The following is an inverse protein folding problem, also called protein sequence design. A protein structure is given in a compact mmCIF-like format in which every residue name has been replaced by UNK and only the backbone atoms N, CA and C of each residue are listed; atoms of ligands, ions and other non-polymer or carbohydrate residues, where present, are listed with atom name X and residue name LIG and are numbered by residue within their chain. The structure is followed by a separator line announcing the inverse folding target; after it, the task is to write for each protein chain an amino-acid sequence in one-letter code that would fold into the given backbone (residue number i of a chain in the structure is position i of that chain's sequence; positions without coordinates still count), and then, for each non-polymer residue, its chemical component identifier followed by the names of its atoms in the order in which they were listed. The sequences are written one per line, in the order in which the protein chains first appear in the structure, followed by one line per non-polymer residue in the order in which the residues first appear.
data_IF_567967185387
#
_entry.id   IF_567967185387
#
_cell.length_a   1.000
_cell.length_b   1.000
_cell.length_c   1.000
_cell.angle_alpha   90.00
_cell.angle_beta   90.00
_cell.angle_gamma   90.00
#
_symmetry.space_group_name_H-M   'P 1'
#
loop_
_entity.id
_entity.type
_entity.pdbx_description
1 polymer ?
#
# COMPACT_ATOMS: atom_id res chain seq x y z
N UNK A 1 33.83 17.35 -19.92
CA UNK A 1 34.24 17.31 -18.28
C UNK A 1 32.96 16.59 -17.43
N UNK A 2 32.81 15.28 -18.05
CA UNK A 2 31.79 14.78 -17.08
C UNK A 2 31.98 14.67 -15.39
N UNK A 3 31.09 15.37 -14.41
CA UNK A 3 30.96 15.00 -13.13
C UNK A 3 29.81 14.00 -12.87
N UNK A 4 30.00 12.87 -12.67
CA UNK A 4 28.89 11.82 -12.45
C UNK A 4 28.61 12.61 -11.23
N UNK A 5 27.37 12.42 -11.21
CA UNK A 5 26.30 12.42 -10.25
C UNK A 5 26.31 10.75 -9.38
N UNK A 6 27.50 10.52 -8.44
CA UNK A 6 27.23 8.98 -7.79
C UNK A 6 26.31 8.95 -6.73
N UNK A 7 25.12 8.60 -7.44
CA UNK A 7 23.72 8.70 -6.68
C UNK A 7 24.04 7.86 -5.25
N UNK A 8 23.90 8.66 -4.47
CA UNK A 8 23.72 7.83 -2.67
C UNK A 8 22.66 7.21 -3.00
N UNK A 9 22.66 5.95 -3.27
CA UNK A 9 21.30 4.98 -2.67
C UNK A 9 20.93 4.86 -1.37
N UNK A 10 20.15 5.37 -0.83
CA UNK A 10 19.68 5.49 0.42
C UNK A 10 18.53 4.45 -0.07
N UNK A 11 18.74 3.52 1.09
CA UNK A 11 17.93 2.47 1.18
C UNK A 11 16.42 2.78 1.72
N UNK A 12 15.75 3.37 1.01
CA UNK A 12 14.22 3.85 1.02
C UNK A 12 13.51 2.42 1.79
N UNK A 13 13.96 1.58 2.51
CA UNK A 13 12.66 1.18 3.52
C UNK A 13 11.24 1.44 3.64
N UNK A 14 10.85 1.51 2.18
CA UNK A 14 9.15 1.61 2.52
C UNK A 14 8.86 0.69 3.03
N UNK A 15 8.33 0.42 4.21
CA UNK A 15 7.44 -0.94 4.26
C UNK A 15 6.40 -1.00 3.61
N UNK A 16 6.32 -2.47 2.97
CA UNK A 16 5.49 -2.85 2.27
C UNK A 16 4.05 -2.81 3.40
N UNK A 17 3.06 -1.60 3.26
CA UNK A 17 1.63 -1.56 3.74
C UNK A 17 1.39 -3.21 2.73
N UNK A 18 1.16 -4.58 3.51
CA UNK A 18 0.32 -4.80 3.11
C UNK A 18 -0.67 -4.29 3.85
N UNK A 19 -1.91 -3.97 3.32
CA UNK A 19 -3.16 -3.87 4.33
C UNK A 19 -3.92 -5.01 3.61
N UNK A 20 -3.47 -6.04 4.94
CA UNK A 20 -4.26 -6.84 5.24
C UNK A 20 -5.41 -7.22 5.72
N UNK A 21 -6.54 -7.76 4.82
CA UNK A 21 -7.84 -7.70 5.09
C UNK A 21 -7.97 -7.88 6.48
N UNK A 22 -9.54 -7.52 6.76
CA UNK A 22 -9.41 -7.73 8.00
C UNK A 22 -10.21 -8.98 8.23
N UNK A 23 -9.10 -10.02 8.73
CA UNK A 23 -9.78 -11.63 8.79
C UNK A 23 -8.79 -12.78 8.39
N UNK A 24 -8.21 -12.98 9.46
CA UNK A 24 -7.24 -14.35 9.50
C UNK A 24 -6.17 -14.48 10.49
N UNK A 25 -6.53 -14.59 11.98
CA UNK A 25 -5.80 -14.77 13.18
C UNK A 25 -4.16 -15.02 12.79
N UNK A 26 -3.53 -13.95 12.29
CA UNK A 26 -2.04 -13.69 12.65
C UNK A 26 -1.99 -13.49 14.35
N UNK A 27 -1.85 -14.74 14.72
CA UNK A 27 -1.31 -14.28 15.79
C UNK A 27 0.64 -12.82 15.92
N UNK A 28 -0.31 -12.03 16.17
CA UNK A 28 0.80 -10.84 16.50
C UNK A 28 2.09 -11.02 17.81
N UNK A 29 2.97 -10.93 17.47
CA UNK A 29 3.65 -11.41 18.71
C UNK A 29 2.87 -9.96 19.80
N UNK A 30 2.78 -10.86 20.95
CA UNK A 30 1.91 -10.01 21.78
C UNK A 30 3.12 -8.76 22.20
N UNK A 31 3.93 -8.66 21.62
CA UNK A 31 4.79 -7.25 22.16
C UNK A 31 6.01 -7.22 21.05
N UNK A 32 6.02 -6.05 20.38
CA UNK A 32 6.89 -5.40 19.92
C UNK A 32 8.44 -6.06 20.15
N UNK A 33 9.53 -6.64 19.06
CA UNK A 33 10.92 -6.73 19.16
C UNK A 33 11.44 -5.82 20.32
N UNK A 34 11.80 -6.38 21.14
CA UNK A 34 12.40 -5.61 22.20
C UNK A 34 13.61 -4.49 21.65
N UNK A 35 13.80 -4.82 20.83
CA UNK A 35 15.26 -4.14 19.90
C UNK A 35 14.57 -2.92 19.84
N UNK A 36 13.01 -2.62 18.99
CA UNK A 36 12.58 -1.43 18.62
C UNK A 36 12.30 0.16 19.82
N UNK A 37 12.35 -0.50 20.89
CA UNK A 37 12.40 0.56 21.93
C UNK A 37 13.75 0.74 22.15
N UNK A 38 14.31 0.42 22.31
CA UNK A 38 16.30 0.64 22.43
C UNK A 38 16.39 0.96 20.94
N UNK A 39 16.10 1.27 19.62
CA UNK A 39 16.30 1.77 18.73
C UNK A 39 15.76 3.02 19.07
N UNK A 40 14.37 3.44 19.11
CA UNK A 40 13.86 4.57 19.50
C UNK A 40 14.35 5.45 20.53
N UNK A 41 15.02 4.48 21.48
CA UNK A 41 15.92 5.08 22.71
C UNK A 41 17.03 5.68 22.10
N UNK A 42 17.71 5.13 21.32
CA UNK A 42 18.78 5.30 20.72
C UNK A 42 19.01 6.60 19.80
N UNK A 43 17.92 6.67 18.79
CA UNK A 43 17.47 7.98 18.03
C UNK A 43 17.58 9.15 18.41
N UNK A 44 16.80 9.19 19.85
CA UNK A 44 16.02 10.39 20.72
C UNK A 44 17.64 11.22 21.01
N UNK A 45 18.80 10.56 21.94
CA UNK A 45 19.59 10.42 22.33
C UNK A 45 20.82 11.40 20.73
N UNK A 46 20.27 10.58 19.97
CA UNK A 46 20.64 11.12 18.75
C UNK A 46 20.18 12.68 17.97
N UNK A 47 18.89 12.60 18.30
CA UNK A 47 18.01 13.70 17.57
C UNK A 47 18.39 15.20 18.87
N UNK A 48 18.71 14.85 20.20
CA UNK A 48 18.89 16.06 20.79
C UNK A 48 20.72 16.60 20.61
N UNK A 49 21.36 15.34 20.24
CA UNK A 49 22.73 15.81 19.65
C UNK A 49 22.40 16.62 19.07
N UNK A 50 21.70 16.24 17.45
CA UNK A 50 21.98 16.96 16.29
C UNK A 50 20.67 18.45 16.67
N UNK A 51 19.98 18.86 17.64
CA UNK A 51 19.11 20.32 18.49
C UNK A 51 20.29 20.50 19.08
N UNK A 52 21.20 20.39 19.76
CA UNK A 52 22.06 20.95 20.13
C UNK A 52 23.51 21.60 18.91
N UNK A 53 23.78 20.29 18.02
CA UNK A 53 24.20 21.10 17.50
C UNK A 53 23.85 21.98 15.61
N UNK A 54 22.65 22.28 15.77
CA UNK A 54 22.16 22.59 14.33
C UNK A 54 22.12 21.90 13.43
N UNK A 55 22.01 20.74 13.92
CA UNK A 55 22.04 19.72 12.18
C UNK A 55 20.91 19.24 11.83
N UNK A 56 20.55 20.21 11.16
CA UNK A 56 19.23 19.92 10.49
C UNK A 56 18.65 18.86 9.35
N UNK A 57 19.69 18.18 9.08
CA UNK A 57 20.15 16.87 8.05
C UNK A 57 19.68 15.51 9.37
N UNK A 58 20.82 15.46 10.03
CA UNK A 58 20.53 14.82 11.44
C UNK A 58 19.04 14.71 11.94
N UNK A 59 19.07 15.54 12.46
CA UNK A 59 17.27 16.36 13.13
C UNK A 59 16.31 15.22 12.08
N UNK A 60 16.67 15.63 10.81
CA UNK A 60 15.58 15.15 9.90
C UNK A 60 15.71 13.59 10.09
N UNK A 61 16.75 13.01 9.92
CA UNK A 61 17.03 11.39 9.78
C UNK A 61 16.60 10.87 11.04
N UNK A 62 16.57 11.28 12.31
CA UNK A 62 16.14 11.32 13.74
C UNK A 62 15.02 11.15 13.95
N UNK A 63 13.84 12.11 13.24
CA UNK A 63 12.68 12.18 13.66
C UNK A 63 12.77 11.10 12.64
N UNK A 64 12.35 10.98 11.27
CA UNK A 64 12.02 9.97 10.12
C UNK A 64 12.03 8.70 11.06
N UNK A 65 13.45 8.14 11.33
CA UNK A 65 13.84 6.87 12.13
C UNK A 65 12.76 6.68 13.74
N UNK A 66 12.56 7.30 14.19
CA UNK A 66 12.10 7.25 15.40
C UNK A 66 10.37 7.21 14.69
N UNK A 67 9.85 8.13 14.38
CA UNK A 67 8.42 7.89 13.24
C UNK A 67 8.59 6.15 12.44
N UNK A 68 9.10 6.02 11.84
CA UNK A 68 9.10 4.18 11.43
C UNK A 68 9.29 3.56 12.27
N UNK A 69 10.48 3.27 13.37
CA UNK A 69 9.99 2.66 14.94
C UNK A 69 8.78 2.54 15.28
N UNK A 70 8.19 3.34 15.71
CA UNK A 70 7.00 3.54 16.38
C UNK A 70 6.19 3.00 15.14
N UNK A 71 5.98 3.40 14.27
CA UNK A 71 4.99 2.12 13.11
C UNK A 71 4.99 0.66 13.07
N UNK A 72 6.41 0.68 13.16
CA UNK A 72 6.86 -1.01 13.80
C UNK A 72 6.50 -1.53 14.67
N UNK A 73 6.70 -0.77 15.73
CA UNK A 73 5.61 -0.81 16.99
C UNK A 73 4.11 -1.33 17.04
N UNK A 74 3.29 -0.79 16.14
CA UNK A 74 2.14 -1.00 15.80
C UNK A 74 1.13 -0.16 16.29
N UNK A 75 -0.51 -0.07 16.34
CA UNK A 75 -1.27 0.35 16.48
C UNK A 75 -1.22 1.87 17.29
N UNK A 76 -0.76 0.82 18.67
CA UNK A 76 -0.57 1.97 19.90
C UNK A 76 0.13 2.79 19.90
N UNK A 77 1.00 2.95 18.87
CA UNK A 77 2.34 3.31 18.55
C UNK A 77 1.75 4.68 17.47
N UNK A 78 1.02 4.77 16.77
CA UNK A 78 0.96 5.37 15.62
C UNK A 78 0.61 6.66 15.87
N UNK A 79 0.03 7.79 16.68
CA UNK A 79 0.08 8.79 17.07
C UNK A 79 1.47 9.33 17.28
N UNK A 80 2.44 8.31 17.68
CA UNK A 80 3.81 8.81 18.16
C UNK A 80 4.52 8.90 16.96
N UNK A 81 3.64 7.95 16.08
CA UNK A 81 4.64 7.88 14.78
C UNK A 81 4.55 9.01 13.90
N UNK A 82 3.20 9.60 13.79
CA UNK A 82 2.65 10.75 13.13
C UNK A 82 3.67 11.82 14.12
N UNK A 83 3.67 11.80 15.37
CA UNK A 83 4.46 13.15 15.83
C UNK A 83 5.33 13.19 15.06
N UNK A 84 6.22 12.37 15.07
CA UNK A 84 7.47 12.63 14.60
C UNK A 84 7.57 12.58 12.89
N UNK A 85 6.89 11.52 12.10
CA UNK A 85 6.95 12.43 10.87
C UNK A 85 6.11 13.92 10.82
N UNK A 86 5.64 14.08 11.29
CA UNK A 86 5.12 15.96 10.96
C UNK A 86 6.71 16.49 11.29
N UNK A 87 7.34 16.41 12.57
CA UNK A 87 8.72 16.82 12.81
C UNK A 87 9.30 16.93 11.44
N UNK A 88 9.40 15.71 11.39
CA UNK A 88 10.34 15.30 10.01
C UNK A 88 10.00 16.15 8.55
N UNK A 89 8.50 16.20 8.70
CA UNK A 89 8.08 17.17 7.16
C UNK A 89 8.56 18.85 7.61
N UNK A 90 8.71 19.03 8.70
CA UNK A 90 9.15 20.31 9.01
C UNK A 90 10.49 20.95 8.38
N UNK A 91 11.41 19.86 8.76
CA UNK A 91 13.23 20.22 8.41
C UNK A 91 13.74 19.63 7.15
N UNK A 92 12.52 18.79 7.10
CA UNK A 92 13.03 17.86 5.50
C UNK A 92 13.54 18.65 4.09
N UNK A 93 14.08 18.24 3.28
CA UNK A 93 14.58 18.86 2.18
C UNK A 93 12.85 18.11 1.12
N UNK A 94 13.40 18.06 -0.17
CA UNK A 94 12.36 17.95 -0.96
C UNK A 94 12.06 16.31 -1.34
N UNK A 95 13.35 15.62 -1.37
CA UNK A 95 13.16 14.06 -1.19
C UNK A 95 12.44 13.30 0.61
N UNK A 96 13.44 14.38 1.13
CA UNK A 96 12.40 14.30 2.98
C UNK A 96 10.71 14.16 2.79
N UNK A 97 10.79 15.35 2.38
CA UNK A 97 8.97 16.39 2.72
C UNK A 97 8.40 14.63 1.73
N UNK A 98 8.49 13.88 0.46
CA UNK A 98 8.17 13.13 0.16
C UNK A 98 7.93 11.86 0.78
N UNK A 99 8.81 11.77 1.70
CA UNK A 99 8.90 10.39 2.52
C UNK A 99 7.86 10.39 3.43
N UNK A 100 7.98 11.50 4.39
CA UNK A 100 6.97 12.48 5.44
C UNK A 100 5.69 12.00 5.05
N UNK A 101 5.51 12.52 3.90
CA UNK A 101 4.24 12.38 3.46
C UNK A 101 3.76 11.16 3.17
N UNK A 102 4.41 10.74 2.15
CA UNK A 102 4.10 8.88 2.11
C UNK A 102 3.84 8.07 4.06
N UNK A 103 4.97 8.56 4.85
CA UNK A 103 4.57 7.54 6.15
C UNK A 103 3.27 8.43 6.72
N UNK A 104 2.67 9.49 6.67
CA UNK A 104 1.95 10.23 7.40
C UNK A 104 0.33 9.26 7.02
N UNK A 105 0.68 9.46 5.40
CA UNK A 105 -0.76 8.78 4.75
C UNK A 105 -0.68 7.25 5.52
N UNK A 106 0.49 6.66 5.26
CA UNK A 106 0.25 5.22 5.75
C UNK A 106 -0.02 5.40 7.58
N UNK A 107 0.30 6.17 8.36
CA UNK A 107 -0.16 6.34 9.62
C UNK A 107 -1.49 6.77 9.88
N UNK A 108 -2.15 7.48 8.78
CA UNK A 108 -3.97 7.73 9.05
C UNK A 108 -4.87 6.60 8.82
N UNK A 109 -3.88 5.60 7.34
CA UNK A 109 -4.62 4.66 6.80
C UNK A 109 -4.76 3.77 8.06
N UNK A 110 -4.04 3.25 8.66
CA UNK A 110 -3.92 2.64 10.02
C UNK A 110 -4.49 3.30 11.27
N UNK A 111 -5.06 4.41 11.26
CA UNK A 111 -5.92 5.08 12.21
C UNK A 111 -7.65 4.96 11.50
N UNK A 112 -7.67 4.56 10.19
CA UNK A 112 -9.02 4.49 9.55
C UNK A 112 -9.47 5.81 9.27
N UNK A 113 -8.52 7.04 8.97
CA UNK A 113 -8.60 8.65 8.43
C UNK A 113 -8.32 8.45 6.71
N UNK A 114 -9.25 8.15 5.91
CA UNK A 114 -9.26 7.92 4.74
C UNK A 114 -8.80 9.53 3.94
N UNK A 115 -9.80 10.46 4.73
CA UNK A 115 -9.19 12.07 4.08
C UNK A 115 -7.87 12.17 4.55
N UNK A 116 -7.53 12.06 5.38
CA UNK A 116 -6.07 12.58 5.46
C UNK A 116 -5.06 12.03 5.23
N UNK A 117 -5.24 10.31 5.45
CA UNK A 117 -4.37 9.56 4.33
C UNK A 117 -4.26 10.14 2.55
N UNK A 118 -5.51 10.00 2.20
CA UNK A 118 -5.75 10.43 0.91
C UNK A 118 -4.88 11.59 0.36
N UNK A 119 -5.03 12.77 1.03
CA UNK A 119 -4.46 14.17 1.08
C UNK A 119 -2.46 14.19 1.27
N UNK A 120 -2.29 13.14 2.19
CA UNK A 120 -0.68 13.29 2.05
C UNK A 120 -0.19 12.35 1.35
N UNK A 121 -0.93 11.60 0.75
CA UNK A 121 -0.41 10.22 -0.38
C UNK A 121 -0.37 11.05 -1.87
N UNK A 122 -1.96 12.09 -2.02
CA UNK A 122 -1.76 12.93 -2.83
C UNK A 122 -0.27 14.76 -3.19
N UNK A 123 -0.16 14.34 -1.72
CA UNK A 123 1.00 15.57 -1.59
C UNK A 123 2.50 14.70 -1.67
N UNK A 124 2.18 13.68 -1.26
CA UNK A 124 3.75 12.66 -1.86
C UNK A 124 4.14 12.14 -3.33
N UNK A 125 2.80 12.33 -4.13
CA UNK A 125 2.20 12.36 -5.60
C UNK A 125 3.40 13.42 -6.39
N UNK A 126 2.83 14.82 -6.02
CA UNK A 126 3.36 16.12 -6.12
C UNK A 126 4.76 15.97 -6.46
N UNK A 127 5.09 15.55 -4.70
CA UNK A 127 6.68 15.66 -4.82
C UNK A 127 7.55 14.27 -5.81
N UNK A 128 6.55 13.48 -5.39
CA UNK A 128 7.65 12.38 -6.69
C UNK A 128 7.18 12.89 -8.35
N UNK A 129 6.59 13.71 -8.98
CA UNK A 129 6.61 13.93 -10.05
C UNK A 129 7.43 15.26 -10.14
N UNK A 130 7.68 15.97 -9.39
CA UNK A 130 8.58 17.62 -8.88
C UNK A 130 10.09 16.87 -8.80
N UNK A 131 10.16 15.50 -8.30
CA UNK A 131 11.09 15.05 -8.47
C UNK A 131 11.75 14.26 -9.74
N UNK A 132 10.83 14.37 -10.96
CA UNK A 132 11.23 12.71 -11.89
C UNK A 132 11.65 11.63 -11.14
N UNK A 133 10.38 11.15 -9.93
CA UNK A 133 11.02 9.75 -9.94
C UNK A 133 9.87 8.89 -9.94
N UNK A 134 9.84 7.99 -11.12
CA UNK A 134 9.17 7.29 -11.47
C UNK A 134 8.73 6.14 -10.01
N UNK A 135 9.61 5.82 -9.59
CA UNK A 135 9.40 4.84 -8.57
C UNK A 135 8.44 5.17 -7.72
N UNK A 136 8.47 6.72 -6.94
CA UNK A 136 7.96 7.33 -6.02
C UNK A 136 6.58 7.43 -6.22
N UNK A 137 6.39 7.89 -7.53
CA UNK A 137 5.10 8.11 -8.64
C UNK A 137 4.39 6.46 -8.34
N UNK A 138 5.19 5.34 -8.66
CA UNK A 138 4.47 4.18 -8.86
C UNK A 138 3.90 4.11 -7.03
N UNK A 139 4.59 4.03 -6.33
CA UNK A 139 4.40 3.72 -4.83
C UNK A 139 3.21 5.01 -4.29
N UNK A 140 3.40 5.92 -5.16
CA UNK A 140 2.24 7.08 -4.78
C UNK A 140 0.45 6.97 -4.08
N UNK A 141 0.64 6.46 -6.24
CA UNK A 141 -0.62 5.65 -7.11
C UNK A 141 -1.07 4.36 -5.97
N UNK A 142 -0.07 3.40 -6.36
CA UNK A 142 -0.22 2.40 -5.35
C UNK A 142 -1.17 2.60 -4.03
N UNK A 143 -0.26 3.78 -3.35
CA UNK A 143 -1.31 3.73 -1.45
C UNK A 143 -2.71 4.65 -2.22
N UNK A 144 -2.70 5.39 -3.05
CA UNK A 144 -3.85 6.06 -3.19
C UNK A 144 -5.12 5.29 -3.58
N UNK A 145 -4.71 4.16 -4.67
CA UNK A 145 -5.54 2.96 -4.87
C UNK A 145 -6.21 2.32 -3.70
N UNK A 146 -5.46 2.01 -2.88
CA UNK A 146 -5.87 1.10 -1.67
C UNK A 146 -6.55 1.85 -0.89
N UNK A 147 -6.84 3.12 -0.54
CA UNK A 147 -7.17 3.73 0.19
C UNK A 147 -8.65 4.30 -0.33
N UNK A 148 -8.49 4.71 -1.97
CA UNK A 148 -9.43 4.86 -2.90
C UNK A 148 -10.32 3.50 -3.09
N UNK A 149 -10.31 2.31 -2.99
CA UNK A 149 -10.82 0.28 -2.70
C UNK A 149 -11.24 0.22 -1.60
N UNK A 150 -10.96 1.31 -0.16
CA UNK A 150 -11.68 0.83 1.18
C UNK A 150 -13.03 1.31 1.42
N UNK A 151 -13.95 0.60 2.07
CA UNK A 151 -15.21 1.17 2.28
C UNK A 151 -16.11 1.24 1.08
N UNK A 152 -16.81 2.27 1.37
CA UNK A 152 -17.87 2.85 -0.39
C UNK A 152 -16.88 3.05 -1.12
N UNK A 153 -15.73 2.60 -1.66
CA UNK A 153 -14.52 3.43 -2.20
C UNK A 153 -14.64 3.90 -3.84
N UNK A 154 -13.92 4.91 -3.92
CA UNK A 154 -14.43 5.22 -5.18
C UNK A 154 -13.50 4.48 -6.55
N UNK A 155 -14.23 3.50 -6.62
CA UNK A 155 -13.64 2.36 -7.66
C UNK A 155 -13.31 2.62 -9.20
N UNK A 156 -13.43 3.46 -9.44
CA UNK A 156 -12.87 4.29 -10.78
C UNK A 156 -11.81 5.26 -10.01
N UNK A 157 -11.80 5.49 -9.70
CA UNK A 157 -10.10 6.50 -8.76
C UNK A 157 -9.27 5.22 -8.42
N UNK A 158 -9.54 4.14 -7.57
CA UNK A 158 -8.71 2.90 -7.37
C UNK A 158 -7.97 2.51 -8.74
N UNK A 159 -8.88 2.02 -9.57
CA UNK A 159 -9.08 1.11 -10.96
C UNK A 159 -7.58 2.35 -11.66
N UNK A 160 -7.69 3.60 -11.55
CA UNK A 160 -6.96 4.17 -12.62
C UNK A 160 -5.34 4.32 -11.78
N UNK A 161 -5.64 4.83 -10.73
CA UNK A 161 -4.27 4.61 -9.91
C UNK A 161 -3.91 3.12 -9.89
N UNK A 162 -4.11 1.77 -9.68
CA UNK A 162 -3.72 1.00 -9.72
C UNK A 162 -3.27 0.07 -11.53
N UNK A 163 -3.58 0.77 -12.56
CA UNK A 163 -3.41 1.25 -13.53
C UNK A 163 -1.95 1.76 -14.01
N UNK A 164 -2.43 2.94 -13.38
CA UNK A 164 -0.96 4.21 -13.40
C UNK A 164 0.05 3.15 -12.67
N UNK A 165 -0.57 2.84 -11.77
CA UNK A 165 1.00 2.29 -10.65
C UNK A 165 1.51 0.83 -11.81
N UNK A 166 0.85 0.12 -12.65
CA UNK A 166 1.20 -1.32 -13.39
C UNK A 166 2.09 -0.64 -14.08
N UNK A 167 1.87 0.94 -15.14
CA UNK A 167 2.77 1.24 -16.33
C UNK A 167 3.54 1.54 -15.89
N UNK A 168 4.01 2.05 -14.57
CA UNK A 168 5.09 2.62 -14.00
C UNK A 168 6.43 1.69 -13.17
N UNK A 169 5.19 0.23 -12.93
CA UNK A 169 6.06 -0.76 -12.33
C UNK A 169 6.58 -1.29 -13.97
N UNK A 170 6.10 -1.44 -14.96
CA UNK A 170 6.46 -2.16 -16.49
C UNK A 170 7.67 -1.16 -16.69
N UNK A 171 8.16 0.05 -16.73
CA UNK A 171 8.83 0.91 -17.22
C UNK A 171 10.00 0.80 -16.64
N UNK A 172 9.90 0.89 -15.13
CA UNK A 172 10.89 0.21 -14.00
C UNK A 172 11.25 -1.40 -13.89
N UNK A 173 10.50 -1.76 -14.32
CA UNK A 173 10.81 -3.78 -14.58
C UNK A 173 10.19 -4.08 -13.52
N UNK A 174 9.98 -3.29 -11.97
CA UNK A 174 9.83 -4.27 -10.70
C UNK A 174 8.60 -4.91 -11.03
N UNK A 175 8.57 -5.85 -10.47
CA UNK A 175 8.23 -7.30 -10.51
C UNK A 175 6.97 -7.09 -9.02
N UNK A 176 7.39 -6.49 -8.36
CA UNK A 176 6.88 -6.21 -6.83
C UNK A 176 5.88 -5.17 -7.08
N UNK A 177 6.58 -4.55 -7.44
CA UNK A 177 5.13 -3.15 -7.73
C UNK A 177 4.09 -3.79 -9.22
N UNK A 178 4.27 -4.31 -10.14
CA UNK A 178 3.53 -4.84 -11.00
C UNK A 178 3.01 -6.28 -10.27
N UNK A 179 2.83 -6.72 -8.93
CA UNK A 179 2.26 -7.81 -8.67
C UNK A 179 1.67 -7.07 -7.76
N UNK A 180 1.49 -6.16 -7.00
CA UNK A 180 1.30 -5.33 -6.34
C UNK A 180 -0.27 -4.49 -6.87
N UNK A 181 0.06 -4.11 -8.11
CA UNK A 181 -1.03 -3.48 -8.98
C UNK A 181 -2.04 -4.31 -9.71
N UNK A 182 -1.57 -5.82 -10.10
CA UNK A 182 -2.55 -6.71 -10.87
C UNK A 182 -3.32 -7.45 -9.29
N UNK A 183 -2.87 -7.39 -8.28
CA UNK A 183 -3.42 -7.90 -7.29
C UNK A 183 -4.85 -6.47 -6.91
N UNK A 184 -4.75 -5.62 -6.65
CA UNK A 184 -5.55 -4.47 -6.64
C UNK A 184 -6.31 -4.52 -7.58
N UNK A 185 -6.35 -4.98 -8.87
CA UNK A 185 -6.90 -4.87 -10.27
C UNK A 185 -7.77 -6.07 -10.30
N UNK A 186 -7.03 -6.97 -9.74
CA UNK A 186 -8.13 -8.26 -9.50
C UNK A 186 -9.52 -8.38 -8.51
N UNK A 187 -8.77 -7.52 -6.97
CA UNK A 187 -9.80 -7.22 -5.97
C UNK A 187 -10.90 -5.92 -6.86
N UNK A 188 -10.67 -5.05 -7.67
CA UNK A 188 -11.62 -4.23 -7.98
C UNK A 188 -12.94 -5.15 -8.92
N UNK A 189 -11.83 -5.54 -10.04
CA UNK A 189 -12.50 -6.55 -11.16
C UNK A 189 -14.01 -7.57 -9.70
N UNK A 190 -12.94 -8.30 -8.98
CA UNK A 190 -13.88 -9.11 -8.44
C UNK A 190 -15.22 -8.78 -8.11
N UNK A 191 -15.00 -7.25 -7.13
CA UNK A 191 -15.91 -6.48 -6.47
C UNK A 191 -16.63 -5.97 -8.14
N UNK A 192 -16.25 -5.58 -8.84
CA UNK A 192 -17.66 -5.34 -10.19
C UNK A 192 -18.43 -6.46 -10.39
N UNK A 193 -17.94 -7.63 -10.27
CA UNK A 193 -18.84 -8.89 -10.95
C UNK A 193 -17.63 -9.26 -12.10
N UNK A 194 -16.25 -8.59 -12.46
CA UNK A 194 -16.02 -9.24 -13.61
C UNK A 194 -14.64 -9.97 -13.22
N UNK A 195 -15.36 -11.50 -12.49
CA UNK A 195 -14.23 -12.41 -11.69
C UNK A 195 -13.57 -13.07 -12.86
N UNK A 196 -13.69 -13.23 -14.41
CA UNK A 196 -12.80 -13.69 -14.96
C UNK A 196 -11.65 -13.05 -15.14
N UNK A 197 -12.18 -11.46 -15.52
CA UNK A 197 -10.99 -11.01 -15.52
C UNK A 197 -10.07 -10.73 -14.02
N UNK A 198 -10.76 -10.63 -12.63
CA UNK A 198 -9.97 -11.14 -11.48
C UNK A 198 -9.43 -11.91 -11.39
N UNK A 199 -9.69 -13.23 -11.98
CA UNK A 199 -9.33 -14.60 -12.12
C UNK A 199 -7.83 -14.24 -12.72
N UNK A 200 -7.75 -13.66 -14.03
CA UNK A 200 -6.43 -13.21 -14.95
C UNK A 200 -5.04 -12.96 -13.96
N UNK A 201 -5.80 -11.51 -13.29
CA UNK A 201 -5.34 -10.39 -12.72
C UNK A 201 -4.59 -11.26 -11.81
N UNK A 202 -5.19 -12.06 -10.82
CA UNK A 202 -4.69 -12.54 -9.38
C UNK A 202 -3.64 -14.06 -10.04
N UNK A 203 -3.82 -14.31 -10.80
CA UNK A 203 -2.72 -15.45 -11.75
C UNK A 203 -1.49 -14.27 -12.53
N UNK A 204 -1.59 -13.80 -12.90
CA UNK A 204 -0.68 -12.31 -13.00
C UNK A 204 0.31 -12.10 -11.70
N UNK A 205 -0.40 -11.68 -10.91
CA UNK A 205 0.21 -11.60 -9.25
C UNK A 205 0.83 -12.78 -8.62
N UNK A 206 0.32 -14.28 -8.94
CA UNK A 206 0.80 -15.70 -8.39
C UNK A 206 2.07 -15.76 -9.54
N UNK A 207 1.96 -15.48 -10.34
CA UNK A 207 3.30 -15.62 -11.43
C UNK A 207 4.72 -15.58 -11.06
N UNK A 208 4.71 -13.91 -10.65
CA UNK A 208 5.49 -13.29 -10.09
C UNK A 208 5.98 -13.32 -9.20
N UNK A 209 4.79 -13.31 -8.10
CA UNK A 209 5.00 -13.88 -6.56
C UNK A 209 6.29 -15.61 -6.64
N UNK A 210 6.00 -16.34 -7.54
CA UNK A 210 6.31 -17.50 -7.57
C UNK A 210 8.12 -17.46 -8.45
N UNK A 211 7.67 -16.29 -9.33
CA UNK A 211 9.23 -15.80 -10.18
C UNK A 211 10.20 -15.16 -8.47
N UNK A 212 9.67 -14.86 -8.01
CA UNK A 212 10.19 -13.97 -6.41
C UNK A 212 10.71 -14.78 -5.65
N UNK A 213 10.00 -15.91 -5.52
CA UNK A 213 10.20 -17.07 -4.35
C UNK A 213 9.15 -16.41 -3.30
N UNK A 214 8.01 -15.90 -3.06
CA UNK A 214 7.40 -14.99 -2.08
C UNK A 214 6.11 -16.17 -2.06
N UNK A 215 6.43 -16.92 -1.27
CA UNK A 215 4.86 -18.04 -0.86
C UNK A 215 4.30 -17.66 0.09
N UNK A 216 4.15 -16.61 0.57
CA UNK A 216 3.49 -15.81 1.27
C UNK A 216 2.51 -15.11 0.25
N UNK A 217 2.80 -14.45 -0.67
CA UNK A 217 1.54 -13.19 -1.84
C UNK A 217 1.30 -14.77 -2.70
N UNK A 218 2.38 -15.75 -2.93
CA UNK A 218 1.72 -16.87 -3.85
C UNK A 218 0.60 -17.74 -3.34
N UNK A 219 0.42 -17.50 -2.14
CA UNK A 219 -0.31 -18.51 -1.75
C UNK A 219 -2.13 -17.54 -1.18
N UNK A 220 -1.83 -16.18 -1.04
CA UNK A 220 -2.79 -15.31 -0.92
C UNK A 220 -3.62 -15.42 -2.52
N UNK A 221 -2.69 -14.91 -3.42
CA UNK A 221 -3.22 -14.97 -4.45
C UNK A 221 -4.00 -15.95 -4.70
N UNK A 222 -3.40 -17.32 -4.80
CA UNK A 222 -4.30 -18.72 -4.97
C UNK A 222 -5.89 -18.81 -4.40
N UNK A 223 -5.62 -17.85 -3.21
CA UNK A 223 -6.91 -18.00 -2.38
C UNK A 223 -7.72 -16.57 -3.30
N UNK A 224 -7.10 -15.70 -3.58
CA UNK A 224 -7.76 -15.15 -4.11
C UNK A 224 -8.74 -15.46 -5.60
N UNK A 225 -8.00 -16.28 -6.00
CA UNK A 225 -8.48 -17.22 -7.37
C UNK A 225 -9.85 -18.01 -7.30
N UNK A 226 -9.40 -18.43 -5.98
CA UNK A 226 -10.43 -19.47 -5.70
C UNK A 226 -12.19 -18.76 -5.26
N UNK A 227 -11.57 -17.86 -4.73
CA UNK A 227 -12.53 -16.84 -3.82
C UNK A 227 -13.28 -16.32 -5.21
N UNK A 228 -12.65 -15.56 -6.50
CA UNK A 228 -13.39 -15.08 -7.81
C UNK A 228 -14.05 -16.62 -8.47
N UNK A 229 -13.46 -17.67 -8.41
CA UNK A 229 -14.11 -19.03 -9.35
C UNK A 229 -15.07 -19.15 -8.26
N UNK A 230 -15.38 -18.93 -7.24
CA UNK A 230 -16.82 -19.23 -6.73
C UNK A 230 -17.79 -18.10 -6.32
N UNK A 231 -16.85 -16.80 -6.29
CA UNK A 231 -18.14 -15.90 -7.03
C UNK A 231 -19.12 -16.33 -8.29
N UNK A 232 -18.17 -16.55 -9.21
CA UNK A 232 -18.75 -16.10 -10.83
C UNK A 232 -19.45 -17.74 -10.55
N UNK A 233 -18.93 -19.21 -10.16
CA UNK A 233 -20.33 -20.11 -10.10
C UNK A 233 -21.57 -19.56 -9.47
N UNK A 234 -21.32 -18.76 -8.15
CA UNK A 234 -22.34 -18.52 -7.22
C UNK A 234 -23.56 -17.41 -7.74
N UNK A 235 -22.88 -16.43 -8.76
CA UNK A 235 -23.69 -15.93 -9.70
C UNK A 235 -24.24 -16.66 -11.08
N UNK A 236 -23.61 -17.38 -11.63
CA UNK A 236 -24.16 -18.25 -12.34
C UNK A 236 -25.31 -19.56 -12.14
N UNK A 237 -25.18 -20.08 -10.81
CA UNK A 237 -26.15 -20.66 -9.72
C UNK A 237 -27.55 -19.26 -9.96
N UNK A 238 -27.51 -18.29 -9.82
CA UNK A 238 -28.60 -17.36 -8.97
C UNK A 238 -28.85 -17.33 -10.53
N UNK A 239 -28.12 -16.74 -11.30
CA UNK A 239 -29.25 -16.52 -12.35
C UNK A 239 -29.79 -17.19 -13.39
N UNK A 240 -29.55 -18.98 -13.08
CA UNK A 240 -30.04 -20.07 -13.23
C UNK A 240 -31.66 -20.23 -12.40
N UNK A 241 -31.60 -20.13 -11.46
CA UNK A 241 -32.78 -19.90 -10.45
C UNK A 241 -33.93 -18.64 -10.40
N UNK A 242 -33.15 -17.93 -11.41
CA UNK A 242 -33.92 -16.42 -11.43
C UNK A 242 -34.75 -16.87 -12.67
N UNK A 243 -33.82 -17.69 -13.96
CA UNK A 243 -34.68 -17.71 -15.05
C UNK A 243 -35.58 -18.98 -15.16
N UNK A 244 -35.40 -19.96 -14.17
CA UNK A 244 -36.70 -21.29 -13.61
C UNK A 244 -37.46 -20.53 -12.92
N UNK A 245 -37.24 -19.36 -12.26
CA UNK A 245 -38.74 -19.07 -11.68
C UNK A 245 -39.75 -18.18 -12.21
N UNK A 246 -38.63 -17.43 -13.69
CA UNK A 246 -39.45 -16.45 -14.54
C UNK A 246 -40.31 -17.85 -15.44
N UNK A 247 -39.57 -18.54 -16.36
CA UNK A 247 -39.95 -19.39 -16.88
C UNK A 247 -41.50 -20.06 -15.99
N UNK A 248 -41.01 -20.58 -15.18
CA UNK A 248 -42.61 -20.60 -14.18
C UNK A 248 -43.64 -20.42 -14.30
N UNK A 249 -43.57 -18.66 -13.55
CA UNK A 249 -44.53 -17.90 -13.95
C UNK A 249 -45.76 -17.69 -15.19
N UNK A 250 -44.80 -17.95 -16.60
CA UNK A 250 -45.22 -17.59 -17.61
C UNK A 250 -46.21 -18.77 -18.24
N UNK A 251 -45.79 -20.22 -17.46
CA UNK A 251 -46.41 -21.03 -17.87
C UNK A 251 -47.79 -21.48 -17.00
N UNK A 252 -48.44 -20.79 -16.00
CA UNK A 252 -49.46 -20.42 -15.12
C UNK A 252 -50.12 -19.45 -16.43
N UNK A 253 -50.11 -19.09 -17.05
CA UNK A 253 -51.36 -18.28 -18.14
C UNK A 253 -51.83 -18.94 -18.99
N UNK A 254 -51.63 -20.14 -19.17
CA UNK A 254 -52.03 -20.65 -20.37
C UNK A 254 -52.88 -21.41 -19.71
#
# INVERSE_FOLDING_TARGET
MGRGCAGRRLLLRALPLSVSEPSLSRSRPASPPKVLPQAVKCYKHFLESCLENGDGVGEALACNSIGVDYQLMGEAYVKQAIQYHTKHLEVADVPGKYIAHVNLGLCYAALAMPEEAVANHQHALRYAIRMCSLAGESLACGNLGLIASAGEGDIPTAKACAERQLQLARTLNDNRGKGDAYRQLGVLSNIQGAHDEAVHYFEQAMQLAQQEGDEHVSNSARCCIGVAKGNASFDDYISGMVAHAADATAGEHH
#
